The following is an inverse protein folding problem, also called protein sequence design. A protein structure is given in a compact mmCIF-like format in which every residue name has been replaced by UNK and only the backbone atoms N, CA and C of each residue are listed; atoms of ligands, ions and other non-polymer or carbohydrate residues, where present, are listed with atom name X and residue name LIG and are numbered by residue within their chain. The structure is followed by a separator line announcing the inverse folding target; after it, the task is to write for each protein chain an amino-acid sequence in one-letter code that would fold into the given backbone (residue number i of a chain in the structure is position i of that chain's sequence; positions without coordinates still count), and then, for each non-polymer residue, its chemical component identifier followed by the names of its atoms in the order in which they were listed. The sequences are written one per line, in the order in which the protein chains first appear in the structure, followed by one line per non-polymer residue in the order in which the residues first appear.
data_IF_177940958961
#
_entry.id   IF_177940958961
#
_cell.length_a   1.000
_cell.length_b   1.000
_cell.length_c   1.000
_cell.angle_alpha   90.00
_cell.angle_beta   90.00
_cell.angle_gamma   90.00
#
_symmetry.space_group_name_H-M   'P 1'
#
loop_
_entity.id
_entity.type
_entity.pdbx_description
1 polymer ?
#
# COMPACT_ATOMS: atom_id res chain seq x y z
N UNK A 1 34.73 -22.63 -2.91
CA UNK A 1 33.85 -23.15 -2.75
C UNK A 1 32.35 -22.82 -2.84
N UNK A 2 31.63 -23.26 -3.72
CA UNK A 2 30.34 -22.46 -3.95
C UNK A 2 29.77 -22.76 -2.66
N UNK A 3 28.96 -21.37 -2.59
CA UNK A 3 28.21 -21.12 -1.06
C UNK A 3 27.02 -21.80 -1.13
N UNK A 4 26.69 -22.93 -0.65
CA UNK A 4 25.10 -23.90 -0.18
C UNK A 4 23.69 -23.13 0.55
N UNK A 5 23.26 -23.06 -0.55
CA UNK A 5 21.82 -22.32 -0.19
C UNK A 5 20.71 -23.23 0.49
N UNK A 6 20.35 -22.58 1.32
CA UNK A 6 18.90 -23.15 2.24
C UNK A 6 17.74 -23.24 1.30
N UNK A 7 17.21 -22.19 0.35
CA UNK A 7 16.40 -21.76 -0.23
C UNK A 7 16.47 -20.91 -1.99
N UNK A 8 15.92 -21.48 -2.65
CA UNK A 8 16.20 -20.73 -3.99
C UNK A 8 14.92 -19.80 -4.64
N UNK A 9 14.85 -18.59 -4.84
CA UNK A 9 14.06 -17.95 -5.46
C UNK A 9 14.83 -17.31 -6.46
N UNK A 10 13.72 -16.71 -7.33
CA UNK A 10 14.13 -15.24 -7.87
C UNK A 10 14.38 -13.68 -7.85
N UNK A 11 13.30 -13.88 -7.06
CA UNK A 11 13.12 -12.44 -6.17
C UNK A 11 12.97 -12.60 -4.74
N UNK A 12 13.72 -11.69 -3.84
CA UNK A 12 13.48 -11.53 -2.47
C UNK A 12 12.94 -10.35 -2.45
N UNK A 13 11.86 -10.35 -1.54
CA UNK A 13 11.28 -9.12 -1.20
C UNK A 13 11.42 -8.90 0.37
N UNK A 14 12.18 -8.11 0.86
CA UNK A 14 12.37 -7.30 2.67
C UNK A 14 11.67 -6.65 2.84
N UNK A 15 10.04 -6.83 3.60
CA UNK A 15 9.12 -6.58 4.19
C UNK A 15 7.73 -6.02 3.28
N UNK A 16 6.62 -6.28 4.11
CA UNK A 16 5.42 -6.69 3.32
C UNK A 16 4.90 -5.38 3.48
N UNK A 17 4.88 -4.02 3.76
CA UNK A 17 4.06 -2.99 3.15
C UNK A 17 4.12 -2.77 1.82
N UNK A 18 3.34 -2.11 1.90
CA UNK A 18 2.77 -1.54 0.44
C UNK A 18 3.97 -1.37 -0.86
N UNK A 19 4.73 -1.02 -0.51
CA UNK A 19 6.13 -1.13 -1.10
C UNK A 19 6.28 -2.45 -1.41
N UNK A 20 6.77 -3.20 -0.75
CA UNK A 20 7.41 -4.75 -0.73
C UNK A 20 6.56 -5.49 -1.35
N UNK A 21 4.90 -5.28 -1.02
CA UNK A 21 4.07 -6.20 -2.16
C UNK A 21 3.40 -5.60 -3.15
N UNK A 22 3.66 -4.31 -3.35
CA UNK A 22 3.60 -4.13 -4.97
C UNK A 22 5.20 -4.46 -5.44
N UNK A 23 6.02 -4.39 -5.01
CA UNK A 23 7.50 -5.00 -5.82
C UNK A 23 6.96 -6.59 -6.16
N UNK A 24 6.90 -7.34 -5.28
CA UNK A 24 6.82 -8.62 -5.13
C UNK A 24 5.48 -9.11 -6.94
N UNK A 25 4.57 -8.55 -6.31
CA UNK A 25 3.62 -8.73 -7.64
C UNK A 25 4.06 -7.97 -8.94
N UNK A 26 4.20 -7.05 -9.22
CA UNK A 26 5.26 -6.59 -10.14
C UNK A 26 6.58 -7.60 -10.65
N UNK A 27 7.49 -7.91 -9.90
CA UNK A 27 8.46 -9.24 -10.00
C UNK A 27 7.25 -10.18 -10.87
N UNK A 28 6.45 -10.80 -10.35
CA UNK A 28 5.72 -11.85 -10.63
C UNK A 28 5.30 -11.39 -11.73
N UNK A 29 4.27 -10.68 -12.35
CA UNK A 29 3.48 -9.95 -13.12
C UNK A 29 4.05 -10.03 -14.24
N UNK A 30 5.19 -8.90 -13.98
CA UNK A 30 6.18 -8.26 -15.27
C UNK A 30 6.69 -10.13 -16.35
N UNK A 31 7.60 -10.84 -15.06
CA UNK A 31 8.32 -11.86 -15.38
C UNK A 31 7.77 -13.14 -14.54
N UNK A 32 7.31 -14.03 -14.46
CA UNK A 32 6.66 -15.15 -13.94
C UNK A 32 7.85 -15.80 -13.28
N UNK A 33 7.93 -15.47 -11.26
CA UNK A 33 9.25 -15.46 -11.25
C UNK A 33 8.73 -16.44 -9.83
N UNK A 34 9.38 -16.93 -9.17
CA UNK A 34 9.67 -17.35 -7.79
C UNK A 34 9.75 -16.40 -6.90
N UNK A 35 8.79 -15.50 -6.65
CA UNK A 35 9.32 -14.89 -5.46
C UNK A 35 9.00 -15.16 -4.09
N UNK A 36 9.95 -14.49 -2.88
CA UNK A 36 9.90 -14.84 -1.97
C UNK A 36 9.23 -13.45 -1.22
N UNK A 37 8.46 -13.12 -0.53
CA UNK A 37 8.43 -12.28 0.57
C UNK A 37 8.98 -12.53 2.24
N UNK A 38 9.44 -11.91 2.43
CA UNK A 38 9.51 -11.93 4.41
C UNK A 38 9.33 -10.55 5.10
N UNK A 39 9.04 -10.79 6.24
CA UNK A 39 8.42 -10.02 7.13
C UNK A 39 9.01 -10.60 8.82
N UNK A 40 9.71 -9.36 9.36
CA UNK A 40 10.27 -9.16 10.48
C UNK A 40 9.16 -9.57 11.39
N UNK A 41 8.03 -9.08 11.50
CA UNK A 41 6.79 -9.12 12.51
C UNK A 41 5.87 -10.44 11.89
N UNK A 42 5.34 -10.50 12.90
CA UNK A 42 4.28 -11.63 12.89
C UNK A 42 2.75 -11.36 12.32
N UNK A 43 2.64 -10.16 12.02
CA UNK A 43 1.77 -9.19 10.78
C UNK A 43 2.36 -8.83 9.95
N UNK A 44 1.47 -8.77 8.93
CA UNK A 44 1.72 -7.99 7.20
C UNK A 44 1.43 -7.03 7.48
N UNK A 45 1.88 -5.97 6.55
CA UNK A 45 1.46 -4.51 6.22
C UNK A 45 2.35 -3.46 6.79
N UNK A 46 2.70 -3.69 7.88
CA UNK A 46 3.43 -2.72 8.70
C UNK A 46 2.53 -1.54 8.98
N UNK A 47 3.50 -0.23 8.60
CA UNK A 47 3.28 1.20 8.75
C UNK A 47 1.99 1.34 7.44
N UNK A 48 2.23 1.09 6.43
CA UNK A 48 1.51 1.11 5.50
C UNK A 48 -0.10 0.65 5.97
N UNK A 49 -0.40 -0.69 6.43
CA UNK A 49 -1.63 -1.19 6.71
C UNK A 49 -2.33 -0.03 8.06
N UNK A 50 -1.44 0.72 9.05
CA UNK A 50 -1.89 1.53 10.35
C UNK A 50 -1.76 2.92 9.20
N UNK A 51 -1.28 3.29 8.62
CA UNK A 51 -1.32 5.02 7.69
C UNK A 51 -2.40 5.16 7.11
N UNK A 52 -3.13 6.36 6.88
CA UNK A 52 -4.23 6.69 5.77
C UNK A 52 -4.69 5.98 4.51
N UNK A 53 -3.28 5.28 4.01
CA UNK A 53 -3.48 4.85 2.62
C UNK A 53 -3.40 5.75 1.30
N UNK A 54 -3.24 6.83 1.94
CA UNK A 54 -3.39 7.79 0.46
C UNK A 54 -2.15 7.92 -0.08
N UNK A 55 -2.36 8.25 -1.64
CA UNK A 55 -0.31 8.34 -2.41
C UNK A 55 -1.12 9.71 -3.23
N UNK A 56 0.12 10.43 -2.93
CA UNK A 56 -0.32 12.02 -4.17
C UNK A 56 0.50 11.01 -5.76
N UNK A 57 -0.52 11.20 -6.42
CA UNK A 57 0.23 10.80 -7.91
C UNK A 57 -0.84 11.81 -8.86
N UNK A 58 -0.14 13.28 -9.21
CA UNK A 58 -0.21 13.64 -10.07
C UNK A 58 -0.72 13.30 -11.79
N UNK A 59 -1.89 14.03 -12.48
CA UNK A 59 -2.31 13.33 -13.59
C UNK A 59 -2.66 11.83 -13.93
N UNK A 60 -3.04 11.64 -12.95
CA UNK A 60 -3.70 10.02 -12.66
C UNK A 60 -5.50 10.27 -13.66
N UNK A 61 -5.27 8.44 -13.83
CA UNK A 61 -6.16 8.32 -14.86
C UNK A 61 -8.16 8.84 -13.82
N UNK A 62 -7.49 8.30 -12.86
CA UNK A 62 -9.15 8.21 -12.03
C UNK A 62 -9.31 10.23 -11.94
N UNK A 63 -8.58 10.84 -11.55
CA UNK A 63 -8.87 12.26 -11.16
C UNK A 63 -9.39 12.90 -13.06
N UNK A 64 -9.19 12.55 -14.12
CA UNK A 64 -8.92 12.77 -15.39
C UNK A 64 -10.60 12.03 -15.64
N UNK A 65 -10.88 11.03 -15.54
CA UNK A 65 -12.49 10.39 -15.23
C UNK A 65 -13.51 11.43 -14.51
N UNK A 66 -13.18 11.86 -13.56
CA UNK A 66 -13.53 12.86 -12.84
C UNK A 66 -13.62 14.30 -13.61
N UNK A 67 -12.90 14.52 -14.70
CA UNK A 67 -13.31 15.94 -15.24
C UNK A 67 -11.49 16.85 -14.61
N UNK A 68 -10.87 16.21 -13.85
CA UNK A 68 -10.14 16.85 -12.54
C UNK A 68 -9.18 17.39 -14.37
N UNK A 69 -8.15 18.66 -14.48
CA UNK A 69 -7.79 19.44 -15.26
C UNK A 69 -5.83 19.44 -14.52
N UNK A 70 -5.20 18.55 -14.56
CA UNK A 70 -4.20 18.75 -14.40
C UNK A 70 -3.16 18.19 -15.01
N UNK A 71 -1.69 18.55 -14.97
CA UNK A 71 -0.18 18.03 -15.89
C UNK A 71 0.62 18.04 -15.12
N UNK A 72 1.50 17.14 -15.80
CA UNK A 72 2.76 16.77 -15.07
C UNK A 72 3.85 18.13 -15.06
N UNK A 73 3.13 18.84 -16.09
CA UNK A 73 3.88 20.47 -15.61
C UNK A 73 4.05 20.99 -14.37
N UNK A 74 2.48 21.01 -14.08
CA UNK A 74 1.56 21.73 -13.00
C UNK A 74 2.32 21.13 -11.71
N UNK A 75 2.28 19.80 -11.92
CA UNK A 75 3.32 19.23 -10.53
C UNK A 75 4.36 19.11 -10.17
N UNK A 76 5.31 19.75 -11.53
CA UNK A 76 6.28 19.85 -11.16
C UNK A 76 6.68 21.06 -10.67
N UNK A 77 5.96 22.24 -10.97
CA UNK A 77 6.06 23.65 -10.69
C UNK A 77 5.84 23.67 -9.37
N UNK A 78 4.83 22.70 -8.85
CA UNK A 78 4.23 22.51 -7.31
C UNK A 78 6.13 22.22 -6.75
N UNK A 79 6.34 21.19 -6.86
CA UNK A 79 7.40 20.12 -6.32
C UNK A 79 8.39 21.19 -6.30
N UNK A 80 8.76 21.80 -7.51
CA UNK A 80 10.02 22.87 -7.20
C UNK A 80 9.53 24.00 -6.54
N UNK A 81 8.48 24.33 -6.22
CA UNK A 81 8.03 25.88 -5.64
C UNK A 81 8.16 25.17 -3.72
N UNK A 82 7.88 24.16 -3.38
CA UNK A 82 7.53 23.34 -2.02
C UNK A 82 9.00 22.52 -1.76
N UNK A 83 9.61 22.01 -2.32
CA UNK A 83 11.27 21.26 -2.22
C UNK A 83 11.78 22.11 -1.90
N UNK A 84 13.07 22.24 -0.87
CA UNK A 84 14.34 23.20 -0.74
C UNK A 84 15.15 22.67 -2.12
N UNK A 85 15.64 23.72 -2.54
CA UNK A 85 16.08 23.84 -3.77
C UNK A 85 17.61 22.92 -3.95
N UNK A 86 18.32 22.37 -2.66
CA UNK A 86 19.52 21.57 -1.91
C UNK A 86 18.71 20.06 -2.07
N UNK A 87 17.52 20.04 -1.87
CA UNK A 87 16.82 18.65 -2.07
C UNK A 87 16.33 18.17 -2.97
N UNK A 88 16.23 19.24 -3.98
CA UNK A 88 15.46 19.04 -5.56
C UNK A 88 16.35 17.68 -6.26
N UNK A 89 15.96 17.04 -6.52
CA UNK A 89 16.51 16.02 -7.36
C UNK A 89 15.71 15.72 -8.66
N UNK A 90 15.94 16.53 -9.77
CA UNK A 90 15.17 16.87 -10.85
C UNK A 90 14.91 15.15 -11.86
N UNK A 91 15.81 14.68 -11.93
CA UNK A 91 15.76 12.99 -12.49
C UNK A 91 14.61 11.89 -11.90
N UNK A 92 14.80 12.14 -10.20
CA UNK A 92 13.75 11.17 -9.56
C UNK A 92 12.44 11.67 -9.46
N UNK A 93 12.26 13.23 -9.94
CA UNK A 93 10.92 13.84 -9.83
C UNK A 93 10.32 13.77 -11.16
N UNK A 94 11.14 13.95 -12.20
CA UNK A 94 10.81 13.72 -13.56
C UNK A 94 10.43 12.09 -13.74
N UNK A 95 11.18 11.13 -13.14
CA UNK A 95 10.71 9.82 -12.85
C UNK A 95 9.97 9.74 -12.26
N UNK A 96 9.59 9.88 -11.22
CA UNK A 96 8.11 9.77 -10.30
C UNK A 96 6.83 10.33 -10.53
N UNK A 97 7.13 11.71 -11.33
CA UNK A 97 5.97 11.89 -11.77
C UNK A 97 5.71 11.45 -13.57
N UNK A 98 6.36 10.92 -13.63
CA UNK A 98 6.19 10.32 -15.33
C UNK A 98 5.31 8.80 -14.57
N UNK A 99 6.74 7.81 -13.58
CA UNK A 99 5.54 6.71 -13.74
C UNK A 99 4.97 6.46 -12.76
N UNK A 100 4.37 7.57 -12.05
CA UNK A 100 3.77 7.07 -11.11
C UNK A 100 2.02 6.61 -11.24
N UNK A 101 1.89 7.55 -12.37
CA UNK A 101 0.01 7.34 -12.89
C UNK A 101 0.06 5.61 -13.86
N UNK A 102 1.59 5.19 -14.21
CA UNK A 102 1.71 4.16 -15.18
C UNK A 102 1.60 3.23 -14.04
N UNK A 103 2.03 3.34 -12.98
CA UNK A 103 2.10 2.28 -11.50
C UNK A 103 0.71 2.28 -11.24
N UNK A 104 0.26 3.25 -11.33
CA UNK A 104 -1.13 3.40 -10.75
C UNK A 104 -2.36 2.49 -11.83
N UNK A 105 -1.85 2.64 -13.12
CA UNK A 105 -2.88 1.59 -13.99
C UNK A 105 -2.09 0.12 -14.07
N UNK A 106 -1.20 0.38 -13.97
CA UNK A 106 -0.45 -1.44 -14.15
C UNK A 106 -1.26 -2.20 -13.03
N UNK A 107 -1.43 -1.28 -11.70
CA UNK A 107 -2.02 -2.29 -10.58
C UNK A 107 -3.12 -2.51 -10.49
N UNK A 108 -3.78 -1.76 -11.19
CA UNK A 108 -5.44 -1.70 -10.91
C UNK A 108 -5.47 -2.76 -12.55
N UNK A 109 -4.92 -2.78 -13.36
CA UNK A 109 -5.52 -3.56 -14.33
C UNK A 109 -4.63 -4.93 -14.13
N UNK A 110 -3.92 -5.40 -13.16
CA UNK A 110 -3.06 -6.72 -12.54
C UNK A 110 -3.39 -7.09 -11.44
N UNK A 111 -4.23 -6.17 -10.67
CA UNK A 111 -4.16 -6.64 -9.38
C UNK A 111 -5.68 -6.89 -9.19
N UNK A 112 -5.51 -6.70 -7.35
CA UNK A 112 -7.19 -6.20 -6.71
C UNK A 112 -7.13 -4.68 -6.30
N UNK A 113 -5.69 -4.35 -6.61
CA UNK A 113 -5.75 -2.92 -6.19
C UNK A 113 -6.68 -1.76 -7.01
N UNK A 114 -7.89 -0.64 -6.20
CA UNK A 114 -8.51 -0.05 -6.73
C UNK A 114 -8.20 1.07 -5.99
N UNK A 115 -8.23 2.43 -6.22
CA UNK A 115 -8.57 3.60 -5.66
C UNK A 115 -9.71 4.41 -6.16
N UNK A 116 -9.46 5.56 -5.94
CA UNK A 116 -10.72 6.50 -5.96
C UNK A 116 -9.90 8.14 -6.19
N UNK A 117 -9.74 9.05 -6.98
CA UNK A 117 -9.24 10.27 -6.57
C UNK A 117 -10.42 11.38 -5.80
N UNK A 118 -9.79 11.64 -4.82
CA UNK A 118 -9.94 13.03 -3.53
C UNK A 118 -10.17 14.47 -4.52
N UNK A 119 -11.61 14.31 -4.90
CA UNK A 119 -11.73 15.87 -5.41
C UNK A 119 -11.56 17.02 -4.62
N UNK A 120 -11.74 16.58 -2.72
CA UNK A 120 -11.38 17.61 -1.86
C UNK A 120 -10.32 17.28 -1.21
N UNK A 121 -9.35 16.99 -1.98
CA UNK A 121 -7.84 16.77 -0.52
C UNK A 121 -7.37 17.58 -1.39
N UNK A 122 -6.99 18.88 -0.93
CA UNK A 122 -5.77 19.66 -1.71
C UNK A 122 -4.62 19.65 -1.15
N UNK A 123 -3.63 20.12 -2.17
CA UNK A 123 -2.06 19.81 -2.29
C UNK A 123 -2.20 20.55 -1.00
N UNK A 124 -0.56 20.82 0.11
CA UNK A 124 -0.92 20.90 1.35
C UNK A 124 -0.30 22.39 1.22
N UNK A 125 0.49 22.91 0.41
CA UNK A 125 0.74 24.26 0.47
C UNK A 125 -0.22 25.30 -0.96
N UNK A 126 -0.87 25.46 -0.39
CA UNK A 126 -2.52 26.34 -0.67
C UNK A 126 -1.71 27.16 -2.02
N UNK A 127 -0.82 27.85 -1.57
CA UNK A 127 -0.68 29.19 -2.06
C UNK A 127 0.95 28.94 -3.20
N UNK A 128 1.20 27.61 -3.58
CA UNK A 128 2.36 27.95 -3.81
C UNK A 128 1.63 27.35 -5.18
N UNK A 129 2.95 28.03 -6.57
CA UNK A 129 2.59 27.57 -7.84
C UNK A 129 2.11 26.36 -8.29
N UNK A 130 1.47 26.30 -9.39
CA UNK A 130 1.08 24.55 -9.82
C UNK A 130 0.08 24.01 -9.14
N UNK A 131 -0.36 24.12 -7.50
CA UNK A 131 -1.60 23.68 -6.37
C UNK A 131 -2.45 22.88 -7.27
N UNK A 132 -3.05 21.93 -7.06
CA UNK A 132 -4.42 21.88 -7.36
C UNK A 132 -5.13 21.37 -5.81
N UNK A 133 -6.09 21.83 -5.69
CA UNK A 133 -7.55 21.83 -4.46
C UNK A 133 -7.94 20.57 -4.87
N UNK A 134 -7.44 19.44 -5.67
CA UNK A 134 -8.27 18.27 -5.36
C UNK A 134 -7.56 17.42 -6.38
N UNK A 135 -7.88 15.91 -6.43
CA UNK A 135 -7.23 14.65 -7.17
C UNK A 135 -6.15 14.44 -7.52
N UNK A 136 -5.26 15.06 -6.79
CA UNK A 136 -3.61 14.12 -6.87
C UNK A 136 -3.69 13.41 -6.14
N UNK A 137 -4.32 13.33 -4.81
CA UNK A 137 -4.35 12.73 -3.46
C UNK A 137 -5.22 11.39 -4.11
N UNK A 138 -5.34 9.97 -3.92
CA UNK A 138 -6.18 9.18 -4.04
C UNK A 138 -6.07 8.25 -2.96
N UNK A 139 -7.08 7.73 -2.25
CA UNK A 139 -7.19 6.64 -1.27
C UNK A 139 -7.76 5.50 -1.85
N UNK A 140 -7.45 4.24 -1.30
CA UNK A 140 -7.84 3.00 -1.73
C UNK A 140 -9.19 2.54 -1.66
N UNK A 141 -10.41 2.41 -2.53
CA UNK A 141 -11.29 1.97 -2.21
C UNK A 141 -11.73 0.92 -1.08
N UNK A 142 -12.50 1.49 0.18
CA UNK A 142 -12.94 0.30 1.10
C UNK A 142 -13.29 -1.80 0.92
N UNK A 143 -12.46 -2.49 1.52
CA UNK A 143 -12.75 -3.69 1.42
C UNK A 143 -13.36 -4.60 2.02
N UNK A 144 -13.85 -5.66 1.82
CA UNK A 144 -14.41 -6.47 2.77
C UNK A 144 -13.47 -7.51 3.46
N UNK A 145 -13.32 -7.95 4.96
CA UNK A 145 -11.93 -8.36 5.58
C UNK A 145 -12.29 -10.08 5.17
N UNK A 146 -13.61 -10.28 4.62
CA UNK A 146 -13.60 -11.34 3.72
C UNK A 146 -12.71 -11.76 2.74
N UNK A 147 -12.17 -11.13 2.09
CA UNK A 147 -11.37 -10.94 1.04
C UNK A 147 -10.10 -11.66 1.31
N UNK A 148 -9.85 -11.53 2.50
CA UNK A 148 -8.64 -12.42 3.02
C UNK A 148 -8.95 -13.93 3.96
N UNK A 149 -10.35 -13.88 4.38
CA UNK A 149 -10.95 -15.48 4.97
C UNK A 149 -10.15 -14.87 6.58
N UNK A 150 -9.48 -16.14 6.72
CA UNK A 150 -8.68 -16.24 8.11
C UNK A 150 -7.17 -15.25 7.85
N UNK A 151 -6.87 -15.11 6.92
CA UNK A 151 -5.28 -14.47 6.89
C UNK A 151 -5.92 -12.86 7.39
N UNK A 152 -7.26 -12.32 7.56
CA UNK A 152 -7.40 -11.03 8.21
C UNK A 152 -6.54 -10.83 9.32
N UNK A 153 -6.56 -11.89 10.57
CA UNK A 153 -5.89 -11.90 11.66
C UNK A 153 -4.34 -11.86 11.36
N UNK A 154 -4.03 -12.12 10.31
CA UNK A 154 -2.45 -11.84 9.77
C UNK A 154 -1.96 -10.10 9.90
N UNK A 155 -3.02 -9.33 9.27
CA UNK A 155 -2.64 -8.35 8.97
C UNK A 155 -2.81 -6.95 10.46
N UNK A 156 -1.86 -6.40 9.93
CA UNK A 156 -1.66 -5.32 11.17
C UNK A 156 -2.75 -4.59 11.89
N UNK A 157 -3.53 -4.25 12.84
CA UNK A 157 -4.38 -3.52 13.36
C UNK A 157 -4.63 -1.85 12.53
N UNK A 158 -5.50 -1.57 12.06
CA UNK A 158 -5.50 -0.60 11.94
C UNK A 158 -5.28 1.13 12.90
N UNK A 159 -4.43 1.84 12.15
CA UNK A 159 -3.69 2.75 13.27
C UNK A 159 -5.77 3.79 14.01
N UNK A 160 -5.43 3.88 14.96
CA UNK A 160 -6.00 4.43 15.69
C UNK A 160 -6.81 5.80 15.51
N UNK A 161 -6.10 6.38 14.23
CA UNK A 161 -6.47 7.57 13.77
C UNK A 161 -7.78 7.61 12.34
N UNK A 162 -7.54 6.19 12.46
CA UNK A 162 -8.33 5.71 10.69
C UNK A 162 -9.73 5.13 11.43
N UNK A 163 -9.88 4.87 12.46
CA UNK A 163 -10.96 4.31 13.01
C UNK A 163 -11.58 4.48 14.06
N UNK A 164 -13.11 5.46 13.71
CA UNK A 164 -13.81 5.85 14.51
C UNK A 164 -14.21 5.10 15.87
N UNK A 165 -14.26 5.96 17.15
CA UNK A 165 -14.31 5.30 18.27
C UNK A 165 -13.85 4.36 18.15
N UNK A 166 -12.67 4.06 17.59
CA UNK A 166 -11.66 2.50 17.45
C UNK A 166 -12.51 1.40 17.54
N UNK A 167 -13.69 1.49 16.42
CA UNK A 167 -14.85 0.48 15.93
C UNK A 167 -15.30 0.38 14.34
N UNK A 168 -15.27 2.34 14.16
CA UNK A 168 -15.93 2.49 12.66
C UNK A 168 -15.17 2.33 11.48
N UNK A 169 -13.87 1.24 10.85
CA UNK A 169 -13.75 1.74 9.42
C UNK A 169 -14.54 2.83 8.38
N UNK A 170 -13.85 4.14 7.72
CA UNK A 170 -14.56 5.44 7.51
C UNK A 170 -13.35 5.41 6.51
N UNK A 171 -13.72 5.90 5.05
CA UNK A 171 -13.14 6.09 3.88
C UNK A 171 -13.04 7.80 4.01
N UNK A 172 -12.14 8.31 3.47
CA UNK A 172 -12.01 9.90 3.16
C UNK A 172 -13.80 10.41 2.84
N UNK A 173 -13.52 10.29 2.34
CA UNK A 173 -15.01 10.59 1.69
C UNK A 173 -16.17 10.87 3.13
N UNK A 174 -16.30 9.41 3.88
CA UNK A 174 -17.34 9.30 4.75
C UNK A 174 -16.44 10.33 5.85
N UNK A 175 -15.37 10.44 5.74
CA UNK A 175 -14.78 11.58 7.25
C UNK A 175 -14.97 12.41 6.67
N UNK A 176 -14.85 13.21 5.71
CA UNK A 176 -15.21 14.36 5.16
C UNK A 176 -16.68 14.89 5.70
N UNK A 177 -17.90 14.06 4.83
CA UNK A 177 -19.40 14.32 5.30
C UNK A 177 -19.24 14.31 6.78
N UNK A 178 -18.44 13.76 7.63
CA UNK A 178 -19.05 13.81 9.06
C UNK A 178 -18.68 15.52 9.50
N UNK A 179 -17.58 15.10 9.05
CA UNK A 179 -16.30 16.76 9.64
C UNK A 179 -17.34 17.95 9.29
N UNK A 180 -17.77 18.22 7.83
CA UNK A 180 -18.52 18.97 7.43
C UNK A 180 -20.43 19.04 7.11
N UNK A 181 -21.04 18.25 8.66
CA UNK A 181 -22.42 17.63 8.15
C UNK A 181 -22.45 17.99 6.91
N UNK A 182 -21.86 17.53 5.95
CA UNK A 182 -22.62 17.59 4.50
C UNK A 182 -23.96 16.71 4.26
N UNK A 183 -24.89 17.38 3.63
CA UNK A 183 -26.59 16.82 3.61
C UNK A 183 -26.42 15.52 3.22
N UNK A 184 -27.35 14.78 4.52
CA UNK A 184 -27.27 13.21 4.65
C UNK A 184 -26.05 12.59 5.76
N UNK A 185 -25.40 13.17 6.12
CA UNK A 185 -24.04 12.56 6.89
C UNK A 185 -24.44 12.23 8.00
N UNK A 186 -25.95 12.43 8.75
CA UNK A 186 -26.51 11.92 10.04
C UNK A 186 -27.34 10.07 9.21
N UNK A 187 -27.74 10.15 7.51
CA UNK A 187 -28.04 9.01 7.48
C UNK A 187 -26.78 8.19 6.96
N UNK A 188 -26.06 8.51 6.81
CA UNK A 188 -24.55 7.99 6.56
C UNK A 188 -24.30 7.19 8.08
N UNK A 189 -23.94 7.72 8.60
CA UNK A 189 -23.56 7.70 9.95
C UNK A 189 -24.38 6.11 10.59
N UNK A 190 -25.40 6.58 10.48
CA UNK A 190 -26.73 5.70 10.95
C UNK A 190 -26.81 4.34 10.14
N UNK A 191 -25.99 4.26 9.09
CA UNK A 191 -26.04 3.12 8.16
C UNK A 191 -24.54 2.61 8.29
N UNK A 192 -23.43 3.20 8.75
CA UNK A 192 -22.09 2.38 8.98
C UNK A 192 -22.87 1.96 10.63
N UNK A 193 -22.82 3.08 11.35
CA UNK A 193 -23.48 2.33 12.88
C UNK A 193 -24.22 0.80 12.86
N UNK A 194 -25.33 1.13 12.24
CA UNK A 194 -26.05 -0.32 11.99
C UNK A 194 -25.09 -1.21 11.04
N UNK A 195 -24.77 -1.13 10.04
CA UNK A 195 -23.78 -2.49 9.38
C UNK A 195 -23.26 -3.17 10.46
N UNK A 196 -21.86 -2.47 11.24
CA UNK A 196 -21.04 -2.64 12.27
C UNK A 196 -22.31 -3.49 13.38
N UNK A 197 -23.00 -2.79 14.04
CA UNK A 197 -23.67 -3.65 14.61
C UNK A 197 -24.40 -4.54 14.54
N UNK A 198 -25.27 -4.87 13.48
CA UNK A 198 -26.28 -6.07 13.09
C UNK A 198 -25.19 -7.09 12.36
N UNK A 199 -23.84 -6.70 12.35
CA UNK A 199 -22.63 -8.04 12.07
C UNK A 199 -22.62 -8.81 12.87
N UNK A 200 -23.65 -9.14 13.86
CA UNK A 200 -23.11 -10.08 14.99
C UNK A 200 -22.17 -11.26 14.94
N UNK A 201 -22.20 -11.91 13.67
CA UNK A 201 -21.20 -13.56 13.09
C UNK A 201 -19.95 -12.84 13.49
N UNK A 202 -19.65 -11.76 12.97
CA UNK A 202 -18.40 -11.38 12.32
C UNK A 202 -17.76 -10.95 13.46
N UNK A 203 -18.55 -10.13 14.65
CA UNK A 203 -17.89 -9.42 15.85
C UNK A 203 -17.85 -10.50 17.07
N UNK A 204 -18.89 -11.73 16.87
CA UNK A 204 -18.64 -12.83 17.91
C UNK A 204 -16.85 -13.41 17.74
N UNK A 205 -16.66 -13.29 16.43
CA UNK A 205 -15.45 -14.18 15.96
C UNK A 205 -14.51 -12.77 15.88
N UNK A 206 -14.15 -11.98 15.70
CA UNK A 206 -13.18 -10.36 15.48
C UNK A 206 -13.56 -9.33 16.08
N UNK A 207 -12.87 -8.92 16.34
CA UNK A 207 -12.62 -7.71 17.31
C UNK A 207 -12.48 -6.59 16.07
N UNK A 208 -12.20 -6.56 15.10
CA UNK A 208 -11.85 -5.35 13.91
C UNK A 208 -13.34 -5.59 12.97
N UNK A 209 -13.60 -4.30 12.20
CA UNK A 209 -14.51 -4.12 11.42
C UNK A 209 -14.18 -4.86 10.26
N UNK A 210 -15.48 -5.23 10.16
CA UNK A 210 -15.39 -6.69 8.27
C UNK A 210 -14.91 -5.24 7.67
N UNK A 211 -15.47 -4.31 7.10
CA UNK A 211 -14.88 -2.98 6.45
C UNK A 211 -13.37 -2.35 6.89
N UNK A 212 -12.82 -2.59 5.23
CA UNK A 212 -11.40 -2.24 6.16
C UNK A 212 -11.04 -0.74 4.90
N UNK A 213 -11.05 0.48 5.54
CA UNK A 213 -10.35 1.44 4.64
C UNK A 213 -9.19 1.96 4.83
N UNK A 214 -8.82 2.49 4.36
CA UNK A 214 -6.96 3.48 4.12
C UNK A 214 -6.44 2.35 3.83
N UNK A 215 -5.38 2.49 4.85
CA UNK A 215 -4.36 1.59 4.63
C UNK A 215 -4.65 0.32 4.77
N UNK A 216 -5.37 -0.31 5.59
CA UNK A 216 -5.86 -1.71 5.48
C UNK A 216 -6.29 -1.84 4.49
N UNK A 217 -6.80 -1.37 3.64
CA UNK A 217 -7.30 -1.76 2.39
C UNK A 217 -7.05 -1.86 1.56
N UNK A 218 -5.71 -0.80 1.14
CA UNK A 218 -4.40 -1.15 0.06
C UNK A 218 -3.75 -2.45 0.48
N UNK A 219 -3.19 -2.39 1.76
CA UNK A 219 -2.27 -3.75 1.92
C UNK A 219 -3.66 -5.21 2.05
N UNK A 220 -4.63 -4.79 2.13
CA UNK A 220 -5.38 -6.06 1.72
C UNK A 220 -5.81 -6.78 0.61
N UNK A 221 -5.67 -5.38 -0.29
CA UNK A 221 -5.75 -5.46 -2.05
C UNK A 221 -5.05 -6.36 -2.27
N UNK A 222 -3.43 -5.85 -1.97
CA UNK A 222 -2.39 -6.07 -2.22
C UNK A 222 -1.66 -7.42 -2.35
N UNK A 223 -2.28 -7.75 -0.74
CA UNK A 223 -2.30 -9.46 0.16
C UNK A 223 -3.48 -10.30 -0.58
N UNK A 224 -4.77 -10.25 -1.35
CA UNK A 224 -5.57 -10.82 -1.92
C UNK A 224 -4.90 -10.88 -3.34
N UNK A 225 -3.81 -10.39 -3.89
CA UNK A 225 -3.43 -10.56 -4.96
C UNK A 225 -2.25 -11.40 -5.08
N UNK A 226 -1.28 -11.41 -4.26
CA UNK A 226 -0.14 -12.23 -3.57
C UNK A 226 -1.09 -13.62 -3.55
N UNK A 227 -1.84 -13.70 -2.88
CA UNK A 227 -2.47 -15.13 -2.45
C UNK A 227 -2.89 -15.74 -3.67
N UNK A 228 -3.55 -15.02 -4.60
CA UNK A 228 -4.08 -15.38 -5.85
C UNK A 228 -2.96 -15.91 -7.12
N UNK A 229 -2.07 -15.69 -6.50
CA UNK A 229 -1.00 -15.77 -7.27
C UNK A 229 0.50 -16.97 -6.43
N UNK A 230 -0.13 -17.41 -5.56
CA UNK A 230 0.90 -18.11 -4.80
C UNK A 230 1.75 -17.88 -4.22
N UNK A 231 2.32 -16.48 -4.06
CA UNK A 231 3.48 -15.80 -3.76
C UNK A 231 3.41 -16.52 -2.06
N UNK A 232 4.83 -16.70 -1.95
CA UNK A 232 5.25 -17.02 0.06
C UNK A 232 5.47 -15.75 0.63
N UNK A 233 4.71 -15.76 1.72
CA UNK A 233 5.10 -14.85 2.09
C UNK A 233 5.92 -15.62 4.01
N UNK A 234 6.87 -15.43 4.17
CA UNK A 234 7.54 -15.89 5.57
C UNK A 234 7.03 -14.66 6.45
N UNK A 235 6.58 -14.70 7.91
CA UNK A 235 6.31 -13.76 8.68
C UNK A 235 7.24 -14.28 9.89
N UNK A 236 7.61 -13.14 10.77
CA UNK A 236 8.53 -13.33 12.08
C UNK A 236 9.57 -13.98 11.21
N UNK A 237 9.86 -13.37 10.23
CA UNK A 237 11.37 -13.57 9.38
C UNK A 237 12.02 -12.54 9.03
N UNK A 238 13.03 -12.30 9.92
CA UNK A 238 13.83 -10.80 9.94
C UNK A 238 15.18 -10.70 9.06
N UNK A 239 15.72 -10.46 8.25
CA UNK A 239 16.76 -9.77 7.48
C UNK A 239 17.91 -10.05 8.69
N UNK A 240 19.22 -11.04 8.81
CA UNK A 240 20.20 -10.61 9.27
C UNK A 240 21.61 -9.86 8.62
N UNK A 241 21.40 -10.58 7.27
CA UNK A 241 22.95 -9.82 6.05
C UNK A 241 22.19 -10.45 5.21
N UNK A 242 23.07 -9.20 4.27
CA UNK A 242 23.36 -9.70 2.56
C UNK A 242 24.29 -11.05 2.41
N UNK A 243 23.91 -11.78 1.36
CA UNK A 243 25.16 -12.62 0.93
C UNK A 243 25.52 -11.61 -0.70
N UNK A 244 26.81 -11.64 -0.39
CA UNK A 244 27.47 -10.56 -1.41
C UNK A 244 28.73 -11.49 -1.94
N UNK A 245 28.85 -11.43 -3.17
CA UNK A 245 29.36 -12.33 -3.87
C UNK A 245 30.12 -11.00 -5.11
N UNK A 246 31.70 -10.71 -4.88
CA UNK A 246 32.23 -9.77 -5.79
C UNK A 246 31.24 -8.40 -5.62
N UNK A 247 30.68 -7.76 -6.18
CA UNK A 247 30.27 -6.33 -6.22
C UNK A 247 29.09 -6.32 -6.37
N UNK A 248 28.40 -7.66 -5.95
CA UNK A 248 26.61 -8.22 -6.34
C UNK A 248 25.75 -8.99 -5.09
N UNK A 249 24.80 -8.41 -4.46
CA UNK A 249 23.81 -9.18 -3.75
C UNK A 249 23.44 -10.56 -4.05
N UNK A 250 23.44 -11.40 -4.17
CA UNK A 250 23.01 -12.23 -4.33
C UNK A 250 22.38 -13.18 -3.78
N UNK A 251 21.74 -13.00 -2.49
CA UNK A 251 20.55 -13.56 -1.70
C UNK A 251 20.80 -12.81 -0.36
N UNK A 252 20.85 -13.61 0.95
CA UNK A 252 20.27 -13.11 2.08
C UNK A 252 20.22 -14.18 3.22
N UNK A 253 20.87 -13.94 4.46
CA UNK A 253 20.12 -15.07 5.26
C UNK A 253 19.37 -14.20 6.26
N UNK A 254 18.11 -15.21 6.02
CA UNK A 254 16.75 -15.05 7.08
C UNK A 254 17.08 -15.71 8.34
N UNK A 255 16.46 -15.33 9.01
CA UNK A 255 15.96 -15.53 10.60
C UNK A 255 14.50 -15.80 10.53
N UNK A 256 14.41 -17.42 10.54
CA UNK A 256 13.09 -17.90 10.60
C UNK A 256 12.75 -18.85 11.88
N UNK A 257 12.11 -18.66 13.08
CA UNK A 257 11.66 -19.67 13.63
C UNK A 257 13.50 -19.86 14.72
N UNK A 258 14.22 -19.02 14.45
CA UNK A 258 14.81 -19.36 15.27
C UNK A 258 16.70 -19.77 14.50
N UNK A 259 16.20 -20.00 13.03
CA UNK A 259 17.24 -20.76 12.03
C UNK A 259 17.42 -19.62 11.44
N UNK A 260 18.79 -19.70 10.98
CA UNK A 260 19.49 -19.35 9.71
C UNK A 260 19.19 -19.87 8.64
N UNK A 261 18.42 -19.50 7.46
CA UNK A 261 18.68 -19.74 6.36
C UNK A 261 19.41 -18.51 5.88
N UNK A 262 19.81 -19.74 4.80
CA UNK A 262 20.60 -18.39 3.49
C UNK A 262 19.55 -19.01 2.09
N UNK A 263 18.88 -17.58 1.57
CA UNK A 263 18.04 -17.69 0.84
C UNK A 263 18.62 -17.07 -0.66
N UNK A 264 19.19 -17.88 -1.73
CA UNK A 264 19.51 -17.00 -2.94
C UNK A 264 18.52 -16.21 -4.01
N UNK A 265 18.83 -15.43 -4.30
CA UNK A 265 18.00 -14.39 -5.27
C UNK A 265 18.64 -13.99 -5.98
N UNK A 266 18.43 -15.14 -7.50
CA UNK A 266 19.12 -15.04 -8.44
C UNK A 266 18.62 -13.65 -9.36
N UNK A 267 17.74 -13.06 -9.21
CA UNK A 267 17.62 -11.59 -10.18
C UNK A 267 17.83 -10.83 -8.93
N UNK A 268 17.67 -10.86 -8.01
CA UNK A 268 18.25 -10.01 -6.81
C UNK A 268 17.23 -9.66 -5.98
N UNK A 269 17.75 -9.00 -4.75
CA UNK A 269 16.75 -8.73 -3.41
C UNK A 269 16.47 -6.87 -3.55
N UNK A 270 14.88 -6.77 -2.94
CA UNK A 270 14.34 -5.71 -2.71
C UNK A 270 14.33 -5.50 -1.39
N UNK A 271 14.84 -4.15 -0.52
CA UNK A 271 14.39 -3.83 0.77
C UNK A 271 13.12 -2.81 0.28
N UNK A 272 12.41 -2.99 1.50
CA UNK A 272 10.92 -2.12 0.86
C UNK A 272 10.35 -1.37 2.35
#
# INVERSE_FOLDING_TARGET
MSQQFDEIFDVLVIGSGCGGLTAALTADIANPSKVLVVEKSHLIGGTSATSGGVIWIPDNHLGKEKGANDSISEAKEYLRATIPADEFNEPLIDTYLDQGPKMVKFMEDNTDARYTSLEHYPDYFQDAPGVKLGNRAMEPLPVSADTLGDDVDNLHPSGPQTIVFGRYAVNFEESHAFTTQSPGWFRLFAKIFLTYWLDLSWRIKRKRSRKLAFGAASVTRLLSSIKKRDIPIWRSSSLKEFIIEGNKVVGAIIEKEGNLLKVHARRGVIVA
#
